data_IF_093747117243
#
_entry.id   IF_093747117243
#
_cell.length_a   1.000
_cell.length_b   1.000
_cell.length_c   1.000
_cell.angle_alpha   90.00
_cell.angle_beta   90.00
_cell.angle_gamma   90.00
#
_symmetry.space_group_name_H-M   'P 1'
#
loop_
_entity.id
_entity.type
_entity.pdbx_description
1 polymer ?
#
# COMPACT_ATOMS: atom_id res chain seq x y z
N UNK A 1 -9.46 8.61 16.74
CA UNK A 1 -8.53 6.91 16.06
C UNK A 1 -9.37 7.50 14.61
N UNK A 2 -8.07 7.00 13.69
CA UNK A 2 -8.00 7.03 12.28
C UNK A 2 -8.39 5.38 11.55
N UNK A 3 -9.25 5.78 10.55
CA UNK A 3 -9.64 4.54 9.78
C UNK A 3 -8.54 4.79 8.46
N UNK A 4 -7.86 3.76 8.17
CA UNK A 4 -7.33 3.59 6.65
C UNK A 4 -8.18 2.55 6.21
N UNK A 5 -8.67 2.12 4.54
CA UNK A 5 -9.01 0.98 4.16
C UNK A 5 -7.81 0.84 2.49
N UNK A 6 -7.01 -0.39 2.96
CA UNK A 6 -6.09 -0.47 1.92
C UNK A 6 -7.00 -1.64 1.26
N UNK A 7 -6.65 -1.04 0.29
CA UNK A 7 -7.31 -1.98 -1.37
C UNK A 7 -6.02 -2.08 -2.00
N UNK A 8 -6.01 -3.42 -2.53
CA UNK A 8 -4.65 -4.03 -3.58
C UNK A 8 -5.51 -4.99 -4.18
N UNK A 9 -4.51 -4.77 -5.34
CA UNK A 9 -4.30 -5.45 -6.76
C UNK A 9 -5.70 -5.72 -6.85
N UNK A 10 -7.14 -4.71 -6.88
CA UNK A 10 -8.54 -5.19 -7.49
C UNK A 10 -8.68 -5.62 -9.05
N UNK A 11 -7.40 -5.62 -9.69
CA UNK A 11 -7.40 -5.80 -11.31
C UNK A 11 -8.90 -5.91 -12.00
N UNK A 12 -9.29 -4.89 -12.14
CA UNK A 12 -10.60 -4.81 -12.56
C UNK A 12 -10.48 -4.79 -14.39
N UNK A 13 -11.27 -5.48 -14.63
CA UNK A 13 -11.57 -6.81 -15.81
C UNK A 13 -11.41 -8.32 -15.44
N UNK A 14 -11.92 -8.21 -14.17
CA UNK A 14 -11.44 -9.88 -13.57
C UNK A 14 -12.10 -10.03 -12.16
N UNK A 15 -13.01 -8.80 -11.55
CA UNK A 15 -13.47 -8.45 -10.52
C UNK A 15 -14.47 -9.37 -10.37
N UNK A 16 -14.99 -9.88 -9.21
CA UNK A 16 -16.31 -9.93 -8.83
C UNK A 16 -17.20 -9.37 -8.38
N UNK A 17 -18.62 -9.43 -9.15
CA UNK A 17 -19.59 -8.13 -8.48
C UNK A 17 -20.23 -8.64 -7.46
N UNK A 18 -20.02 -9.50 -6.53
CA UNK A 18 -20.55 -9.94 -5.33
C UNK A 18 -19.49 -9.35 -4.52
N UNK A 19 -18.18 -9.49 -4.59
CA UNK A 19 -17.15 -9.25 -3.97
C UNK A 19 -16.88 -7.55 -4.07
N UNK A 20 -17.08 -7.39 -5.23
CA UNK A 20 -17.66 -5.32 -5.23
C UNK A 20 -18.36 -4.71 -4.60
N UNK A 21 -19.48 -5.90 -4.35
CA UNK A 21 -20.89 -5.37 -3.57
C UNK A 21 -20.55 -5.09 -1.94
N UNK A 22 -19.75 -6.28 -1.59
CA UNK A 22 -19.43 -6.76 0.09
C UNK A 22 -18.27 -5.24 0.30
N UNK A 23 -17.06 -5.21 -0.80
CA UNK A 23 -16.64 -4.17 0.01
C UNK A 23 -16.89 -2.90 0.15
N UNK A 24 -17.76 -2.82 -0.82
CA UNK A 24 -18.50 -1.05 -0.93
C UNK A 24 -19.41 -1.33 0.70
N UNK A 25 -20.09 -2.08 0.79
CA UNK A 25 -20.92 -2.27 2.20
C UNK A 25 -19.88 -2.58 3.23
N UNK A 26 -18.73 -2.73 3.52
CA UNK A 26 -17.94 -2.40 4.03
C UNK A 26 -17.16 -1.65 4.07
N UNK A 27 -16.61 -0.63 3.36
CA UNK A 27 -16.20 0.43 3.56
C UNK A 27 -17.36 1.43 4.16
N UNK A 28 -18.91 1.19 3.67
CA UNK A 28 -19.69 2.03 4.36
C UNK A 28 -19.52 1.99 6.18
N UNK A 29 -19.51 0.41 6.45
CA UNK A 29 -19.85 0.28 8.19
C UNK A 29 -18.65 0.94 8.22
N UNK A 30 -17.62 0.97 7.94
CA UNK A 30 -16.17 1.28 8.58
C UNK A 30 -16.07 2.71 8.26
N UNK A 31 -16.76 3.39 7.35
CA UNK A 31 -16.29 4.76 7.71
C UNK A 31 -14.92 5.26 7.34
N UNK A 32 -14.03 5.11 6.69
CA UNK A 32 -12.38 5.47 6.31
C UNK A 32 -12.18 6.46 6.48
N UNK A 33 -11.54 7.17 6.89
CA UNK A 33 -10.89 8.56 6.50
C UNK A 33 -9.74 8.82 5.13
N UNK A 34 -9.28 7.68 5.20
CA UNK A 34 -8.95 6.91 3.67
C UNK A 34 -8.38 5.84 3.28
N UNK A 35 -8.96 6.18 1.97
CA UNK A 35 -8.79 4.44 0.63
C UNK A 35 -6.99 4.94 0.59
N UNK A 36 -6.89 3.54 0.47
CA UNK A 36 -5.33 3.87 0.33
C UNK A 36 -5.15 2.48 -1.19
N UNK A 37 -4.88 2.88 -1.82
CA UNK A 37 -4.72 1.58 -3.40
C UNK A 37 -3.62 1.58 -3.68
N UNK A 38 -2.87 0.11 -3.08
CA UNK A 38 -1.43 -0.20 -3.63
C UNK A 38 -1.17 -0.86 -4.69
N UNK A 39 -1.83 -0.25 -5.92
CA UNK A 39 -1.54 -0.78 -6.94
C UNK A 39 -1.92 -2.13 -7.88
N UNK A 40 -1.85 -2.24 -8.81
CA UNK A 40 -2.60 -3.49 -10.04
C UNK A 40 -4.37 -3.34 -10.09
N UNK A 41 -3.92 -1.41 -10.05
CA UNK A 41 -5.94 -1.32 -10.38
C UNK A 41 -6.20 -2.17 -11.55
N UNK A 42 -6.05 -2.35 -12.60
CA UNK A 42 -6.27 -3.09 -13.90
C UNK A 42 -6.06 -4.58 -14.08
N UNK A 43 -6.87 -5.01 -14.64
CA UNK A 43 -6.07 -6.20 -15.24
C UNK A 43 -4.81 -6.07 -16.55
N UNK A 44 -5.14 -5.38 -17.52
CA UNK A 44 -4.71 -5.07 -18.48
C UNK A 44 -3.95 -4.03 -18.82
N UNK A 45 -4.51 -2.52 -18.11
CA UNK A 45 -4.25 -1.34 -18.67
C UNK A 45 -4.88 -0.84 -19.83
N UNK A 46 -6.21 -1.43 -19.68
CA UNK A 46 -7.51 -0.87 -20.72
C UNK A 46 -7.97 -0.03 -20.17
N UNK A 47 -8.52 1.34 -21.20
CA UNK A 47 -9.63 2.46 -20.58
C UNK A 47 -10.66 1.76 -20.09
N UNK A 48 -11.24 0.70 -20.68
CA UNK A 48 -12.51 0.44 -20.12
C UNK A 48 -12.67 -0.33 -18.63
N UNK A 49 -11.05 -0.92 -18.37
CA UNK A 49 -11.26 -0.93 -16.93
C UNK A 49 -10.65 -0.63 -16.19
N UNK A 50 -10.22 0.86 -16.43
CA UNK A 50 -9.50 2.10 -15.64
C UNK A 50 -11.20 2.55 -15.89
N UNK A 51 -12.07 2.65 -16.69
CA UNK A 51 -13.43 3.12 -16.20
C UNK A 51 -14.32 2.34 -14.87
N UNK A 52 -14.08 1.37 -14.76
CA UNK A 52 -14.70 0.28 -14.28
C UNK A 52 -14.22 0.73 -12.63
N UNK A 53 -12.91 0.63 -12.95
CA UNK A 53 -12.09 1.38 -11.73
C UNK A 53 -12.77 2.52 -10.91
N UNK A 54 -13.11 3.13 -12.29
CA UNK A 54 -13.40 5.28 -11.58
C UNK A 54 -14.66 4.90 -10.80
N UNK A 55 -15.26 4.18 -11.99
CA UNK A 55 -16.58 4.10 -11.06
C UNK A 55 -17.39 2.72 -9.51
N UNK A 56 -16.44 2.19 -8.92
CA UNK A 56 -16.58 1.88 -8.11
C UNK A 56 -15.58 2.69 -7.08
N UNK A 57 -14.32 3.32 -7.74
CA UNK A 57 -13.93 4.47 -6.65
C UNK A 57 -15.04 6.12 -6.54
N UNK A 58 -15.95 6.08 -7.65
CA UNK A 58 -16.88 6.99 -7.23
C UNK A 58 -17.90 6.33 -6.10
N UNK A 59 -18.38 5.44 -6.14
CA UNK A 59 -19.04 4.90 -5.32
C UNK A 59 -18.54 4.63 -3.87
N UNK A 60 -17.66 4.48 -3.68
CA UNK A 60 -17.04 4.48 -2.24
C UNK A 60 -17.37 5.99 -1.40
N UNK A 61 -17.62 6.86 -2.20
CA UNK A 61 -17.96 8.77 -1.93
C UNK A 61 -16.87 8.72 -2.26
N UNK A 62 -17.05 10.56 -1.26
CA UNK A 62 -15.85 11.47 -1.65
C UNK A 62 -14.89 11.55 -0.40
N UNK A 63 -14.81 10.52 -0.17
CA UNK A 63 -13.85 10.23 0.77
C UNK A 63 -12.60 10.15 0.36
N UNK A 64 -11.18 10.59 1.25
CA UNK A 64 -9.92 10.52 0.34
C UNK A 64 -9.37 9.79 -0.16
N UNK A 65 -8.48 9.58 -1.21
CA UNK A 65 -8.22 8.68 -1.92
C UNK A 65 -6.57 8.51 -1.93
N UNK A 66 -5.61 7.89 -2.06
CA UNK A 66 -4.46 7.73 -2.66
C UNK A 66 -4.20 6.12 -3.25
N UNK A 67 -4.03 6.67 -4.05
CA UNK A 67 -3.86 5.69 -5.74
C UNK A 67 -2.30 5.97 -6.38
N UNK A 68 -1.96 4.72 -6.12
CA UNK A 68 -0.30 4.24 -6.87
C UNK A 68 -0.75 3.29 -8.29
N UNK A 69 0.07 3.51 -9.10
CA UNK A 69 -0.23 2.21 -9.97
C UNK A 69 0.50 1.02 -9.63
N UNK A 70 0.33 0.07 -10.43
CA UNK A 70 1.30 -1.15 -10.15
C UNK A 70 1.95 -1.64 -11.61
N UNK A 71 2.15 -2.85 -11.90
CA UNK A 71 2.85 -3.60 -12.95
C UNK A 71 2.06 -3.16 -14.06
N UNK A 72 0.54 -4.28 -13.86
CA UNK A 72 -0.73 -4.11 -14.59
C UNK A 72 -1.47 -2.98 -15.24
N UNK A 73 -1.36 -1.96 -14.40
CA UNK A 73 -1.36 -0.46 -14.71
C UNK A 73 -1.17 0.33 -16.04
N UNK A 74 0.62 -0.88 -16.25
CA UNK A 74 0.98 -0.10 -17.56
C UNK A 74 1.01 -0.97 -19.12
N UNK A 75 0.36 -0.36 -19.75
CA UNK A 75 0.13 -1.54 -21.48
C UNK A 75 1.39 -2.40 -21.92
N UNK A 76 0.12 -3.72 -21.27
CA UNK A 76 1.67 -4.97 -21.68
C UNK A 76 1.60 -5.17 -23.65
N UNK A 77 0.54 -4.88 -24.13
CA UNK A 77 0.22 -5.58 -25.55
C UNK A 77 0.60 -4.11 -26.28
N UNK A 78 1.02 -2.62 -26.33
CA UNK A 78 1.08 -1.51 -26.82
C UNK A 78 2.59 -1.35 -26.62
N UNK A 79 3.36 -1.48 -26.97
CA UNK A 79 4.72 -1.18 -27.02
C UNK A 79 4.55 0.44 -27.21
N UNK A 80 3.98 1.22 -28.02
CA UNK A 80 4.22 2.68 -28.31
C UNK A 80 3.60 3.32 -26.88
N UNK A 81 2.31 3.14 -26.84
CA UNK A 81 1.66 3.83 -25.55
C UNK A 81 2.82 3.07 -24.31
N UNK A 82 3.24 1.86 -24.17
CA UNK A 82 4.14 1.71 -23.02
C UNK A 82 5.12 2.19 -22.98
N UNK A 83 6.15 2.80 -24.14
CA UNK A 83 7.54 3.63 -24.57
C UNK A 83 6.69 5.35 -23.82
N UNK A 84 5.98 5.56 -25.09
CA UNK A 84 5.72 7.40 -24.77
C UNK A 84 4.12 7.24 -23.71
N UNK A 85 3.90 6.74 -23.10
CA UNK A 85 2.42 7.01 -22.45
C UNK A 85 2.03 6.10 -21.50
N UNK A 86 2.99 5.64 -20.68
CA UNK A 86 2.56 4.30 -19.91
C UNK A 86 1.68 4.55 -18.75
N UNK A 87 1.20 5.96 -18.47
CA UNK A 87 0.28 5.72 -17.50
C UNK A 87 -1.04 6.57 -17.68
N UNK A 88 -0.99 7.13 -18.80
CA UNK A 88 -1.96 8.03 -19.78
C UNK A 88 -3.60 7.53 -19.14
N UNK A 89 -3.70 6.10 -19.38
CA UNK A 89 -4.62 5.11 -19.02
C UNK A 89 -5.27 5.46 -17.42
N UNK A 90 -4.06 5.13 -16.64
CA UNK A 90 -4.42 5.86 -14.88
C UNK A 90 -4.41 7.39 -14.73
N UNK A 91 -3.34 8.01 -15.25
CA UNK A 91 -3.46 9.22 -15.15
C UNK A 91 -4.89 10.29 -15.79
N UNK A 92 -5.93 9.36 -16.83
CA UNK A 92 -7.17 10.31 -16.92
C UNK A 92 -8.27 10.05 -15.83
N UNK A 93 -8.05 8.91 -15.11
CA UNK A 93 -8.56 8.73 -13.72
C UNK A 93 -8.40 9.39 -12.59
N UNK A 94 -7.00 8.91 -12.57
CA UNK A 94 -7.00 9.23 -11.09
C UNK A 94 -6.02 10.42 -10.79
N UNK A 95 -5.53 11.49 -11.79
CA UNK A 95 -4.81 12.34 -11.64
C UNK A 95 -3.84 12.11 -12.28
N UNK A 96 -3.00 13.33 -12.85
CA UNK A 96 -1.42 13.21 -13.18
C UNK A 96 -0.16 12.95 -12.16
N UNK A 97 -0.73 12.77 -10.79
CA UNK A 97 0.16 12.64 -9.88
C UNK A 97 0.33 10.93 -9.67
N UNK A 98 1.26 10.74 -9.82
CA UNK A 98 1.74 8.69 -9.52
C UNK A 98 2.02 8.76 -8.46
N UNK A 99 2.91 9.66 -7.31
CA UNK A 99 3.10 9.42 -5.95
C UNK A 99 2.79 10.35 -5.35
N UNK A 100 1.05 10.26 -5.15
CA UNK A 100 0.09 11.35 -4.62
C UNK A 100 1.06 10.88 -2.96
N UNK A 101 0.32 12.17 -2.66
CA UNK A 101 0.96 11.94 -0.43
C UNK A 101 -0.69 12.72 0.35
N UNK A 102 -0.87 11.85 1.17
CA UNK A 102 -1.71 12.56 2.14
C UNK A 102 -1.21 12.93 3.58
N UNK A 103 -2.11 13.97 4.00
CA UNK A 103 -1.21 14.73 5.30
C UNK A 103 -2.50 15.19 5.89
N UNK A 104 -2.86 14.92 7.36
CA UNK A 104 -3.22 15.28 8.27
C UNK A 104 -2.18 15.77 9.60
N UNK A 105 -3.23 15.91 10.81
CA UNK A 105 -2.37 16.47 11.80
C UNK A 105 -2.01 14.34 12.50
N UNK A 106 -2.83 13.57 12.33
CA UNK A 106 -2.57 12.45 12.41
C UNK A 106 -2.13 11.40 11.51
N UNK A 107 -2.03 11.88 10.40
CA UNK A 107 -1.48 10.85 8.80
C UNK A 107 -0.32 11.34 8.52
N UNK A 108 0.34 10.85 8.08
CA UNK A 108 1.26 11.35 6.66
C UNK A 108 1.58 9.75 6.08
N UNK A 109 0.91 9.84 4.70
CA UNK A 109 0.31 8.73 3.80
C UNK A 109 0.84 9.10 2.76
N UNK A 110 2.26 8.14 2.23
CA UNK A 110 3.25 8.52 0.85
C UNK A 110 3.53 7.52 -0.19
N UNK A 111 2.92 7.81 -1.50
CA UNK A 111 2.99 7.00 -2.38
C UNK A 111 4.08 7.11 -3.24
N UNK A 112 4.36 6.08 -3.20
CA UNK A 112 5.74 5.90 -4.55
C UNK A 112 6.14 4.92 -5.47
N UNK A 113 5.67 5.28 -6.56
CA UNK A 113 5.49 4.41 -7.94
C UNK A 113 6.76 3.85 -8.24
N UNK A 114 6.57 2.19 -7.61
CA UNK A 114 7.51 1.43 -7.80
C UNK A 114 7.74 0.94 -8.85
N UNK A 115 6.57 1.28 -10.32
CA UNK A 115 6.96 0.27 -11.50
C UNK A 115 7.47 1.36 -12.21
N UNK A 116 7.92 0.34 -13.38
CA UNK A 116 8.96 1.02 -14.36
C UNK A 116 8.22 0.03 -15.79
N UNK A 117 8.75 0.91 -17.08
CA UNK A 117 7.57 0.97 -18.27
C UNK A 117 8.82 0.16 -19.05
N UNK A 118 9.94 -0.06 -18.94
CA UNK A 118 10.95 -1.22 -19.22
C UNK A 118 11.23 -2.27 -18.48
N UNK A 119 10.45 -2.26 -16.98
CA UNK A 119 10.33 -3.85 -16.32
C UNK A 119 8.65 -4.23 -16.52
N UNK A 120 8.81 -5.39 -16.70
CA UNK A 120 7.54 -6.14 -16.99
C UNK A 120 6.60 -6.40 -15.99
N UNK A 121 7.44 -6.62 -14.75
CA UNK A 121 6.30 -7.05 -13.03
C UNK A 121 6.96 -6.91 -12.20
N UNK A 122 8.84 -6.31 -12.43
CA UNK A 122 9.98 -6.38 -11.24
C UNK A 122 9.20 -4.69 -11.29
N UNK A 123 9.82 -4.14 -9.73
CA UNK A 123 9.58 -2.93 -9.26
C UNK A 123 10.93 -2.65 -9.01
N UNK A 124 11.05 -1.17 -9.02
CA UNK A 124 12.39 -0.48 -8.92
C UNK A 124 12.19 0.89 -7.57
N UNK A 125 12.76 1.09 -7.13
CA UNK A 125 12.69 2.31 -6.27
C UNK A 125 14.41 3.13 -6.66
N UNK A 126 14.13 4.63 -6.93
CA UNK A 126 14.97 4.97 -7.53
C UNK A 126 16.19 5.55 -5.90
N UNK A 127 17.21 5.94 -6.23
CA UNK A 127 17.44 7.00 -5.16
C UNK A 127 16.97 8.46 -4.46
N UNK A 128 16.83 8.77 -5.62
CA UNK A 128 15.98 10.45 -5.30
C UNK A 128 14.58 10.15 -5.10
N UNK A 129 13.90 9.03 -5.24
CA UNK A 129 12.55 8.19 -4.31
C UNK A 129 12.61 8.49 -2.83
N UNK A 130 13.90 7.42 -2.62
CA UNK A 130 14.66 7.21 -1.44
C UNK A 130 14.59 8.43 -0.52
N UNK A 131 15.49 9.07 -1.23
CA UNK A 131 15.29 10.17 -0.81
C UNK A 131 14.64 11.71 -0.35
N UNK A 132 13.68 11.71 -1.63
CA UNK A 132 12.52 12.31 -1.02
C UNK A 132 11.48 12.09 0.07
N UNK A 133 11.39 10.73 0.10
CA UNK A 133 10.24 9.89 1.02
C UNK A 133 11.24 10.31 2.00
N UNK A 134 12.43 10.01 2.27
CA UNK A 134 12.86 10.41 4.03
C UNK A 134 13.06 11.73 4.01
N UNK A 135 13.06 12.57 3.23
CA UNK A 135 12.69 14.25 3.70
C UNK A 135 11.09 14.62 4.29
N UNK A 136 10.65 13.98 3.37
CA UNK A 136 9.06 14.07 4.61
C UNK A 136 8.99 13.13 5.16
N UNK A 137 9.36 12.24 5.43
CA UNK A 137 9.03 11.15 7.00
C UNK A 137 10.15 11.86 7.95
N UNK A 138 10.92 13.00 7.89
CA UNK A 138 11.94 13.83 8.81
C UNK A 138 11.04 15.01 9.39
N UNK A 139 10.54 15.73 8.70
CA UNK A 139 9.81 16.45 9.01
C UNK A 139 8.04 16.50 9.18
N UNK A 140 7.70 15.11 9.31
CA UNK A 140 6.27 14.86 9.85
C UNK A 140 6.58 14.58 11.10
N UNK A 141 5.44 15.19 12.12
CA UNK A 141 5.03 15.63 13.62
C UNK A 141 4.87 14.31 14.12
N UNK A 142 5.37 14.60 15.55
CA UNK A 142 5.28 13.59 16.08
C UNK A 142 4.13 12.42 16.81
N UNK A 143 2.83 13.13 16.20
CA UNK A 143 1.35 12.58 16.45
C UNK A 143 1.37 11.75 15.45
N UNK A 144 1.74 12.09 13.82
CA UNK A 144 1.59 11.12 12.62
C UNK A 144 1.94 10.08 12.54
N UNK A 145 1.02 8.91 12.67
CA UNK A 145 1.66 7.81 11.80
C UNK A 145 2.11 8.08 10.03
N UNK A 146 3.64 7.44 10.26
CA UNK A 146 4.12 7.47 8.81
C UNK A 146 4.50 6.03 8.51
N UNK A 147 2.97 6.39 7.48
CA UNK A 147 3.56 5.06 6.19
C UNK A 147 3.71 5.81 5.02
N UNK A 148 4.45 4.63 4.05
CA UNK A 148 5.16 4.51 3.16
C UNK A 148 4.04 3.50 2.09
N UNK A 149 3.52 3.88 0.85
CA UNK A 149 3.19 2.64 0.00
C UNK A 149 3.87 2.45 -0.84
N UNK A 150 3.86 1.40 -1.16
CA UNK A 150 4.46 0.85 -2.75
C UNK A 150 4.00 -0.38 -3.20
N UNK A 151 3.89 -0.64 -4.31
CA UNK A 151 3.38 -1.99 -5.02
C UNK A 151 3.66 -2.81 -4.62
N UNK A 152 5.44 -3.23 -4.83
CA UNK A 152 5.96 -4.28 -4.43
C UNK A 152 6.36 -4.73 -3.50
N UNK A 153 6.44 -5.85 -2.79
CA UNK A 153 6.67 -5.92 -1.70
C UNK A 153 8.39 -5.37 -1.21
N UNK A 154 8.71 -5.23 0.56
CA UNK A 154 9.70 -4.92 0.35
C UNK A 154 10.65 -5.54 1.58
N UNK A 155 9.35 -6.73 2.00
CA UNK A 155 9.96 -8.04 1.98
C UNK A 155 9.07 -9.36 1.96
N UNK A 156 9.66 -10.49 2.03
CA UNK A 156 8.18 -11.66 1.94
C UNK A 156 8.87 -12.62 3.01
N UNK A 157 7.88 -13.69 3.14
CA UNK A 157 7.30 -14.70 4.49
C UNK A 157 7.79 -15.98 3.49
N UNK A 158 7.99 -15.94 1.81
CA UNK A 158 8.19 -17.33 1.05
C UNK A 158 9.66 -17.17 0.50
N UNK A 159 10.24 -17.80 0.59
CA UNK A 159 11.56 -17.97 -0.26
C UNK A 159 11.27 -17.98 -1.84
N UNK A 160 9.88 -18.61 -2.20
CA UNK A 160 9.54 -18.53 -3.59
C UNK A 160 8.96 -17.21 -4.21
N UNK A 161 8.71 -16.30 -2.82
CA UNK A 161 8.73 -14.88 -3.28
C UNK A 161 9.69 -13.67 -3.49
N UNK A 162 10.96 -14.01 -3.24
CA UNK A 162 11.95 -13.07 -3.18
C UNK A 162 12.12 -12.90 -4.67
N UNK A 163 11.85 -13.42 -5.65
CA UNK A 163 11.89 -12.80 -7.17
C UNK A 163 10.95 -11.55 -7.61
N UNK A 164 9.89 -11.45 -6.28
CA UNK A 164 9.27 -10.21 -6.49
C UNK A 164 9.20 -9.08 -5.40
N UNK A 165 10.25 -9.37 -4.99
CA UNK A 165 11.10 -8.56 -3.98
C UNK A 165 11.34 -6.66 -4.99
N UNK A 166 10.97 -5.69 -4.36
CA UNK A 166 11.16 -4.18 -4.94
C UNK A 166 12.50 -4.11 -4.67
N UNK A 167 13.00 -4.26 -5.92
CA UNK A 167 14.37 -3.70 -6.22
C UNK A 167 14.99 -2.42 -5.74
N UNK A 168 16.40 -2.89 -4.99
CA UNK A 168 16.56 -1.59 -3.97
C UNK A 168 15.95 -1.21 -2.48
N UNK A 169 14.64 -2.31 -2.23
CA UNK A 169 14.28 -2.62 -1.34
C UNK A 169 14.66 -2.12 0.27
N UNK A 170 15.86 -2.63 0.72
CA UNK A 170 17.03 -2.99 1.61
C UNK A 170 16.97 -1.92 2.17
N UNK A 171 17.95 -0.76 1.08
CA UNK A 171 18.68 0.62 0.78
C UNK A 171 17.23 1.57 1.77
N UNK A 172 15.83 1.15 1.06
CA UNK A 172 14.63 2.39 1.41
C UNK A 172 14.25 1.49 2.74
N UNK A 173 14.39 0.58 3.03
CA UNK A 173 13.77 -0.05 4.18
C UNK A 173 14.44 0.54 5.17
N UNK A 174 16.66 0.68 5.24
CA UNK A 174 16.91 0.88 6.08
C UNK A 174 17.40 2.75 6.08
N UNK A 175 16.72 3.52 4.98
CA UNK A 175 16.62 5.18 4.98
C UNK A 175 15.53 5.44 5.54
N UNK A 176 14.18 4.70 5.63
CA UNK A 176 12.67 4.88 5.73
C UNK A 176 12.87 4.64 7.16
N UNK A 177 13.46 3.51 8.22
CA UNK A 177 13.14 3.45 9.05
C UNK A 177 13.63 4.37 9.75
N UNK A 178 15.49 4.66 9.25
CA UNK A 178 16.08 6.43 10.12
C UNK A 178 15.42 7.49 10.19
N UNK A 179 14.46 7.59 8.76
CA UNK A 179 13.34 9.06 8.73
C UNK A 179 12.26 8.92 9.48
N UNK A 180 12.03 7.62 10.26
CA UNK A 180 10.79 7.38 11.14
C UNK A 180 9.42 6.90 10.25
N UNK A 181 9.67 6.27 9.33
CA UNK A 181 8.69 5.67 8.84
C UNK A 181 8.15 4.44 9.75
N UNK A 182 6.82 4.15 10.29
CA UNK A 182 6.20 3.28 11.02
C UNK A 182 5.72 1.97 10.40
N UNK A 183 4.87 2.27 9.19
CA UNK A 183 4.42 1.01 8.00
C UNK A 183 4.95 1.29 6.71
N UNK A 184 5.13 0.06 6.09
CA UNK A 184 5.21 -0.14 4.47
C UNK A 184 3.74 -1.02 4.12
N UNK A 185 3.52 -0.31 3.34
CA UNK A 185 2.06 -0.91 2.55
C UNK A 185 2.23 -2.01 1.51
N UNK A 186 2.03 -2.59 1.09
CA UNK A 186 2.31 -3.33 -0.49
C UNK A 186 1.07 -4.09 -0.41
N UNK A 187 1.39 -4.66 -2.11
CA UNK A 187 0.32 -5.40 -2.97
C UNK A 187 1.33 -6.71 -3.53
N UNK A 188 0.72 -6.76 -5.16
CA UNK A 188 1.35 -7.17 -6.50
C UNK A 188 1.37 -8.84 -6.33
N UNK A 189 1.87 -9.58 -4.94
CA UNK A 189 2.11 -11.12 -4.60
C UNK A 189 0.77 -11.92 -4.26
N UNK A 190 -0.53 -10.75 -3.81
CA UNK A 190 -2.02 -11.23 -3.32
C UNK A 190 -1.52 -12.30 -2.43
N UNK A 191 -0.61 -12.29 -1.45
CA UNK A 191 -0.85 -12.62 -0.13
C UNK A 191 -0.44 -12.27 1.10
N UNK A 192 -1.77 -11.74 1.74
CA UNK A 192 -2.01 -10.67 3.14
C UNK A 192 -0.79 -11.50 4.26
N UNK A 193 -0.28 -10.33 4.80
CA UNK A 193 0.64 -10.26 6.06
C UNK A 193 1.26 -9.47 6.30
N UNK A 194 1.50 -9.44 8.13
CA UNK A 194 1.82 -8.49 8.37
C UNK A 194 3.45 -8.76 9.04
N UNK A 195 4.79 -8.54 9.11
CA UNK A 195 6.25 -8.93 8.87
C UNK A 195 6.51 -7.49 10.22
N UNK A 196 7.24 -7.75 11.10
CA UNK A 196 7.85 -6.92 11.63
C UNK A 196 9.34 -6.96 10.82
N UNK A 197 9.57 -5.96 10.17
CA UNK A 197 10.72 -5.16 9.23
C UNK A 197 12.65 -5.52 10.52
N UNK A 198 11.72 -5.18 11.18
CA UNK A 198 12.98 -4.69 12.52
C UNK A 198 13.59 -6.18 13.11
N UNK A 199 12.87 -7.35 13.16
CA UNK A 199 13.52 -8.37 13.05
C UNK A 199 14.08 -9.08 11.92
N UNK A 200 13.97 -8.39 10.19
CA UNK A 200 13.99 -9.23 9.07
C UNK A 200 15.50 -8.56 8.63
N UNK A 201 15.76 -6.93 8.89
CA UNK A 201 16.66 -6.65 8.63
C UNK A 201 17.31 -5.84 9.70
N UNK A 202 18.07 -6.89 9.71
CA UNK A 202 19.48 -5.89 10.68
C UNK A 202 19.75 -4.31 10.82
N UNK A 203 19.99 -4.08 12.47
CA UNK A 203 20.59 -2.42 12.63
C UNK A 203 19.18 -1.47 12.30
N UNK A 204 18.26 -2.03 12.16
CA UNK A 204 17.19 -0.87 11.77
C UNK A 204 16.84 -0.42 13.02
N UNK A 205 17.18 1.11 13.12
CA UNK A 205 17.09 1.98 14.71
C UNK A 205 15.63 1.94 15.16
N UNK A 206 14.63 1.50 14.28
CA UNK A 206 13.01 1.54 15.06
C UNK A 206 12.17 0.26 14.99
N UNK A 207 10.97 0.54 15.12
CA UNK A 207 10.23 -0.50 15.40
C UNK A 207 9.54 -0.21 13.45
N UNK A 208 9.83 -0.55 12.65
CA UNK A 208 9.14 -0.43 11.16
C UNK A 208 8.27 -1.81 10.79
N UNK A 209 7.19 -1.64 10.36
CA UNK A 209 6.18 -2.97 9.41
C UNK A 209 6.20 -2.87 8.49
N UNK A 210 5.81 -4.30 7.51
CA UNK A 210 5.50 -3.91 6.38
C UNK A 210 4.13 -5.03 6.25
N UNK A 211 3.17 -4.40 5.94
CA UNK A 211 1.39 -4.58 5.82
C UNK A 211 1.07 -4.63 4.59
N UNK A 212 1.27 -6.12 4.10
CA UNK A 212 1.13 -6.58 2.70
C UNK A 212 -0.63 -6.77 2.64
N UNK A 213 -1.00 -7.14 1.40
CA UNK A 213 -2.44 -6.98 0.79
C UNK A 213 -2.48 -8.04 0.00
N UNK A 214 -3.46 -8.36 0.01
CA UNK A 214 -3.79 -9.91 -0.52
C UNK A 214 -4.86 -8.77 -1.97
N UNK A 215 -5.53 -9.96 -2.88
CA UNK A 215 -6.23 -9.20 -3.90
C UNK A 215 -7.54 -8.89 -3.52
N UNK A 216 -7.92 -7.57 -3.58
CA UNK A 216 -9.58 -7.15 -2.97
C UNK A 216 -10.96 -7.93 -3.73
N UNK A 217 -11.02 -7.71 -5.16
CA UNK A 217 -11.69 -8.04 -5.74
C UNK A 217 -11.77 -8.77 -7.19
N UNK A 218 -10.21 -9.48 -7.32
CA UNK A 218 -10.60 -10.30 -8.75
C UNK A 218 -10.47 -12.06 -8.16
N UNK A 219 -10.98 -12.11 -8.88
CA UNK A 219 -10.70 -13.97 -9.46
C UNK A 219 -9.25 -14.40 -9.43
N UNK A 220 -8.12 -13.21 -9.05
CA UNK A 220 -6.87 -13.75 -8.93
C UNK A 220 -6.47 -13.88 -7.41
N UNK A 221 -6.85 -14.50 -6.80
CA UNK A 221 -6.98 -15.10 -5.51
C UNK A 221 -5.81 -16.20 -5.30
N UNK A 222 -4.85 -16.12 -4.62
CA UNK A 222 -3.30 -16.85 -4.41
C UNK A 222 -3.79 -18.24 -3.48
N UNK A 223 -3.90 -19.82 -3.68
CA UNK A 223 -3.95 -20.79 -3.34
C UNK A 223 -5.29 -20.63 -2.61
N UNK A 224 -5.32 -20.85 -1.19
CA UNK A 224 -7.14 -20.66 -0.71
C UNK A 224 -7.00 -19.59 0.34
N UNK A 225 -6.54 -18.15 0.17
CA UNK A 225 -6.70 -17.03 0.43
C UNK A 225 -7.84 -16.71 -0.39
N UNK A 226 -8.86 -16.10 0.43
CA UNK A 226 -9.78 -15.50 -0.43
C UNK A 226 -9.46 -13.82 -0.67
N UNK A 227 -10.44 -13.02 -1.60
CA UNK A 227 -10.34 -11.63 -1.19
C UNK A 227 -10.21 -11.48 -0.29
N UNK A 228 -9.33 -9.85 -0.16
CA UNK A 228 -9.01 -9.78 1.27
C UNK A 228 -8.44 -7.91 1.05
N UNK A 229 -8.57 -7.52 2.37
CA UNK A 229 -8.35 -5.96 2.48
C UNK A 229 -7.92 -6.03 3.63
N UNK A 230 -6.98 -4.79 4.03
CA UNK A 230 -6.46 -4.21 5.24
C UNK A 230 -7.41 -3.31 5.88
N UNK A 231 -8.13 -2.95 7.00
CA UNK A 231 -8.22 -2.21 7.76
C UNK A 231 -6.93 -1.74 9.20
N UNK A 232 -6.68 -0.45 8.84
CA UNK A 232 -5.64 0.16 9.67
C UNK A 232 -6.16 1.32 10.35
N UNK A 233 -5.96 1.46 11.82
CA UNK A 233 -6.57 1.99 12.84
C UNK A 233 -5.40 2.76 13.43
N UNK A 234 -5.36 3.57 13.60
CA UNK A 234 -4.81 4.71 14.30
C UNK A 234 -5.19 5.49 15.70
N UNK A 235 -4.70 5.49 16.71
CA UNK A 235 -4.75 6.45 17.94
C UNK A 235 -3.64 6.87 18.26
N UNK A 236 -3.36 8.57 17.51
CA UNK A 236 -2.19 9.11 18.25
C UNK A 236 -2.69 10.00 19.40
N UNK A 237 -3.87 10.10 20.03
CA UNK A 237 -4.27 11.31 20.85
C UNK A 237 -4.30 10.63 22.32
N UNK A 238 -3.80 9.71 22.35
CA UNK A 238 -3.65 8.97 24.01
C UNK A 238 -2.07 9.17 24.71
N UNK A 239 -1.40 9.86 23.93
CA UNK A 239 -0.23 9.91 24.25
C UNK A 239 1.22 8.26 23.90
N UNK A 240 0.20 7.30 23.43
CA UNK A 240 0.95 6.60 22.99
C UNK A 240 0.59 6.00 22.09
N UNK A 241 1.75 6.10 20.48
CA UNK A 241 0.95 5.86 19.65
C UNK A 241 0.75 3.92 19.41
N UNK A 242 -0.48 4.16 18.95
CA UNK A 242 -1.22 2.53 18.91
C UNK A 242 -1.98 2.78 17.67
N UNK A 243 -1.23 1.44 17.07
CA UNK A 243 -1.93 0.82 15.53
C UNK A 243 -2.26 -0.08 15.34
N UNK A 244 -3.78 -0.71 14.69
CA UNK A 244 -4.04 -1.83 14.75
C UNK A 244 -3.76 -2.37 13.29
N UNK A 245 -3.76 -3.29 12.80
CA UNK A 245 -4.08 -4.15 11.40
C UNK A 245 -4.88 -4.90 11.22
N UNK A 246 -5.85 -4.86 10.88
CA UNK A 246 -7.16 -5.91 10.50
C UNK A 246 -6.89 -5.89 9.16
N UNK A 247 -6.98 -7.90 9.02
CA UNK A 247 -7.47 -8.45 7.54
C UNK A 247 -9.01 -8.84 7.72
N UNK A 248 -9.38 -8.26 6.84
CA UNK A 248 -10.63 -8.59 6.33
C UNK A 248 -10.69 -9.28 4.56
N UNK A 249 -11.23 -11.02 5.04
CA UNK A 249 -11.36 -11.95 4.01
C UNK A 249 -13.29 -11.44 3.50
N UNK A 250 -13.00 -11.99 2.59
CA UNK A 250 -14.45 -12.07 1.87
C UNK A 250 -14.87 -13.50 1.87
N UNK A 251 -15.78 -13.93 3.00
CA UNK A 251 -16.71 -15.14 3.13
C UNK A 251 -17.59 -15.25 2.08
N UNK A 252 -17.63 -16.49 1.61
CA UNK A 252 -18.60 -16.70 0.30
C UNK A 252 -19.72 -17.29 0.58
N UNK A 253 -19.97 -17.39 1.76
CA UNK A 253 -21.34 -18.19 2.81
C UNK A 253 -22.24 -17.29 2.82
N UNK A 254 -21.57 -16.27 3.44
CA UNK A 254 -22.29 -14.71 4.15
C UNK A 254 -22.45 -13.78 3.39
N UNK A 255 -21.36 -14.07 1.85
CA UNK A 255 -21.22 -13.05 1.05
C UNK A 255 -20.73 -11.25 1.54
N UNK A 256 -19.91 -12.02 2.55
CA UNK A 256 -19.59 -10.20 3.15
C UNK A 256 -17.68 -10.53 3.59
N UNK A 257 -17.33 -9.61 4.04
CA UNK A 257 -15.88 -9.53 4.65
C UNK A 257 -15.87 -9.40 5.70
N UNK A 258 -15.30 -10.48 6.34
CA UNK A 258 -15.23 -10.82 7.75
C UNK A 258 -14.05 -10.57 8.14
N UNK A 259 -13.79 -9.99 9.50
CA UNK A 259 -12.55 -9.66 10.43
C UNK A 259 -11.88 -11.23 10.22
N UNK A 260 -10.81 -11.62 10.42
CA UNK A 260 -10.07 -13.16 10.10
C UNK A 260 -8.88 -12.90 10.71
N UNK A 261 -8.31 -11.48 11.06
CA UNK A 261 -6.64 -11.59 11.86
C UNK A 261 -6.68 -10.11 12.21
N UNK A 262 -5.88 -9.99 13.43
CA UNK A 262 -5.60 -8.36 13.99
C UNK A 262 -4.53 -8.91 14.61
N UNK A 263 -3.77 -7.70 14.02
CA UNK A 263 -2.47 -7.15 14.55
C UNK A 263 -2.72 -6.13 15.47
N UNK A 264 -2.01 -5.68 16.94
CA UNK A 264 -1.87 -4.54 17.44
C UNK A 264 -0.49 -4.65 17.14
N UNK A 265 0.36 -3.62 16.57
CA UNK A 265 1.56 -2.97 16.40
C UNK A 265 1.91 -1.94 17.46
N UNK A 266 3.33 -2.57 18.16
CA UNK A 266 3.77 -1.57 18.74
C UNK A 266 4.54 -0.53 18.02
N UNK A 267 4.73 0.89 18.23
CA UNK A 267 5.36 1.89 17.49
C UNK A 267 6.00 2.41 18.27
N UNK A 268 7.28 2.78 17.86
CA UNK A 268 8.64 3.58 18.77
C UNK A 268 8.02 5.07 19.03
N UNK A 269 8.20 5.90 20.18
CA UNK A 269 7.86 7.80 20.01
C UNK A 269 8.45 8.04 18.86
N UNK A 270 8.19 9.38 18.69
CA UNK A 270 8.17 9.97 17.25
C UNK A 270 9.64 10.19 17.33
N UNK A 271 10.38 10.68 18.63
CA UNK A 271 12.00 11.38 18.35
C UNK A 271 12.67 9.76 18.04
N UNK A 272 13.48 9.94 16.89
CA UNK A 272 14.87 9.59 16.68
C UNK A 272 15.66 10.27 17.67
N UNK A 273 16.39 9.84 18.33
CA UNK A 273 17.36 10.51 19.22
C UNK A 273 18.01 10.30 18.11
N UNK A 274 18.98 11.73 17.98
CA UNK A 274 20.17 11.62 17.58
C UNK A 274 21.20 10.74 17.22
N UNK A 275 21.67 10.13 16.49
CA UNK A 275 23.10 9.31 16.80
C UNK A 275 23.61 9.84 17.50
N UNK A 276 24.49 9.56 18.63
CA UNK A 276 25.51 10.63 19.48
C UNK A 276 26.81 9.96 18.57
N UNK A 277 27.07 10.91 17.63
CA UNK A 277 28.59 10.81 17.05
C UNK A 277 29.02 10.31 18.11
N UNK A 278 29.44 9.27 18.37
CA UNK A 278 31.23 9.21 19.12
C UNK A 278 32.05 9.94 18.96
N UNK A 279 32.35 10.95 19.12
CA UNK A 279 33.81 11.17 19.18
C UNK A 279 34.97 10.63 19.39
N UNK A 280 36.09 9.56 18.90
CA UNK A 280 37.05 9.05 18.53
C UNK A 280 38.12 10.60 18.77
#
# INVERSE_FOLDING_TARGET
MNVLLQISDPHFGTERPTVVAALLRLSDAISPDLVVVSGDITQRARRYQFALAGAFFDALGTRPRLVIPGNHDIPLFNPLARLFRPYANHQRVFGAELEPSFESDTLLVLGVNTTRPFRHKDGEISMQQVKRVSARLEAASATQLRVVVTHQPVAVTRAKDEANLLHGHERAVQRWARAGADLILGGHIHLPYVLPLHDTFAGLPRKLWAVQAGTALSRRTRGTIDNSVNVIRYDGSSGTRSTTVERWDYVETSERFELIARHDLALDSAAAEPATVASA
#
